data_IF_454674169161
#
_entry.id   IF_454674169161
#
_cell.length_a   1.000
_cell.length_b   1.000
_cell.length_c   1.000
_cell.angle_alpha   90.00
_cell.angle_beta   90.00
_cell.angle_gamma   90.00
#
_symmetry.space_group_name_H-M   'P 1'
#
loop_
_entity.id
_entity.type
_entity.pdbx_description
1 polymer ?
#
# COMPACT_ATOMS: atom_id res chain seq x y z
N UNK A 1 -0.60 13.94 -15.53
CA UNK A 1 -0.37 13.82 -14.31
C UNK A 1 0.88 13.30 -13.94
N UNK A 2 1.91 14.00 -13.23
CA UNK A 2 3.31 13.80 -13.25
C UNK A 2 3.86 12.81 -12.51
N UNK A 3 2.97 12.73 -11.04
CA UNK A 3 3.39 11.29 -10.33
C UNK A 3 2.18 10.85 -9.89
N UNK A 4 2.19 9.26 -9.80
CA UNK A 4 1.39 8.32 -9.72
C UNK A 4 0.88 8.60 -8.23
N UNK A 5 -0.25 8.22 -8.06
CA UNK A 5 -0.40 8.12 -6.17
C UNK A 5 -1.87 7.02 -6.29
N UNK A 6 -1.55 6.57 -4.90
CA UNK A 6 -2.89 5.45 -4.71
C UNK A 6 -2.96 5.18 -3.08
N UNK A 7 -4.34 4.95 -3.48
CA UNK A 7 -4.49 4.03 -1.24
C UNK A 7 -4.21 2.46 -1.52
N UNK A 8 -3.08 2.62 -0.23
CA UNK A 8 -2.82 1.27 -0.09
C UNK A 8 -3.31 0.89 1.15
N UNK A 9 -4.06 0.03 1.43
CA UNK A 9 -4.50 -0.58 2.91
C UNK A 9 -4.24 -1.97 2.70
N UNK A 10 -3.95 -2.04 4.16
CA UNK A 10 -3.73 -3.82 4.48
C UNK A 10 -4.83 -4.07 5.04
N UNK A 11 -4.78 -5.65 5.88
CA UNK A 11 -5.47 -6.74 6.30
C UNK A 11 -5.53 -5.99 7.59
N UNK A 12 -6.24 -6.26 8.67
CA UNK A 12 -5.56 -6.43 9.91
C UNK A 12 -4.51 -7.48 10.55
N UNK A 13 -4.30 -6.99 11.78
CA UNK A 13 -2.83 -7.80 12.01
C UNK A 13 -2.78 -9.66 12.06
N UNK A 14 -3.83 -10.07 12.24
CA UNK A 14 -4.02 -11.68 11.94
C UNK A 14 -3.53 -11.57 10.36
N UNK A 15 -3.98 -11.13 9.58
CA UNK A 15 -3.55 -11.04 8.31
C UNK A 15 -2.33 -10.50 7.31
N UNK A 16 -1.81 -10.06 8.56
CA UNK A 16 -0.71 -9.45 7.75
C UNK A 16 0.53 -9.63 6.77
N UNK A 17 0.69 -9.84 5.92
CA UNK A 17 2.25 -10.75 5.47
C UNK A 17 3.12 -9.51 4.87
N UNK A 18 2.90 -8.27 4.34
CA UNK A 18 3.37 -7.34 3.20
C UNK A 18 3.45 -7.34 2.19
N UNK A 19 2.86 -8.76 1.51
CA UNK A 19 2.20 -8.58 0.03
C UNK A 19 1.27 -7.91 -0.52
N UNK A 20 0.55 -7.53 0.24
CA UNK A 20 -0.73 -6.12 -0.21
C UNK A 20 0.11 -4.74 -0.37
N UNK A 21 0.86 -4.64 0.75
CA UNK A 21 1.94 -3.11 0.28
C UNK A 21 2.88 -3.60 -1.08
N UNK A 22 3.40 -4.70 -0.38
CA UNK A 22 4.36 -4.72 -2.13
C UNK A 22 3.41 -4.90 -3.41
N UNK A 23 2.48 -5.66 -3.72
CA UNK A 23 1.04 -5.43 -4.75
C UNK A 23 1.13 -4.36 -4.95
N UNK A 24 0.38 -3.35 -3.87
CA UNK A 24 0.03 -1.92 -4.43
C UNK A 24 1.26 -1.06 -5.16
N UNK A 25 2.23 -1.48 -3.93
CA UNK A 25 3.40 -0.64 -4.69
C UNK A 25 4.14 -0.89 -5.78
N UNK A 26 4.01 -2.03 -6.12
CA UNK A 26 4.72 -2.17 -7.57
C UNK A 26 3.89 -2.28 -8.89
N UNK A 27 2.40 -2.20 -8.33
CA UNK A 27 1.56 -1.79 -9.41
C UNK A 27 1.22 -0.28 -9.59
N UNK A 28 1.56 0.35 -8.81
CA UNK A 28 1.37 2.13 -8.72
C UNK A 28 2.61 2.38 -9.10
N UNK A 29 4.02 1.89 -8.77
CA UNK A 29 5.39 2.33 -9.02
C UNK A 29 5.36 2.33 -10.71
N UNK A 30 5.04 1.09 -11.57
CA UNK A 30 4.94 0.53 -13.10
C UNK A 30 4.30 1.93 -13.75
N UNK A 31 3.02 1.98 -13.65
CA UNK A 31 2.43 3.33 -14.09
C UNK A 31 3.00 4.42 -14.72
N UNK A 32 4.10 4.83 -13.86
CA UNK A 32 5.12 6.11 -14.56
C UNK A 32 6.40 5.26 -14.19
N UNK A 33 7.12 4.26 -14.33
CA UNK A 33 8.52 3.63 -14.05
C UNK A 33 8.90 4.78 -13.14
N UNK A 34 8.43 5.23 -12.32
CA UNK A 34 8.56 6.40 -11.28
C UNK A 34 8.33 6.10 -9.68
N UNK A 35 8.92 7.19 -8.98
CA UNK A 35 8.22 6.96 -7.61
C UNK A 35 7.17 7.42 -7.63
N UNK A 36 5.95 6.96 -6.41
CA UNK A 36 4.91 7.26 -6.36
C UNK A 36 4.18 7.91 -5.15
N UNK A 37 3.36 8.13 -4.28
CA UNK A 37 2.51 8.39 -3.28
C UNK A 37 1.76 7.21 -2.51
N UNK A 38 1.55 7.34 -1.92
CA UNK A 38 0.50 6.71 -1.15
C UNK A 38 -0.27 7.79 -0.27
N UNK A 39 -1.36 7.84 -0.67
CA UNK A 39 -2.43 8.76 -1.06
C UNK A 39 -3.25 8.63 0.47
N UNK A 40 -3.72 7.48 0.59
CA UNK A 40 -3.67 7.03 2.06
C UNK A 40 -3.39 5.49 2.50
N UNK A 41 -2.88 5.41 3.69
CA UNK A 41 -3.30 4.47 4.66
C UNK A 41 -3.61 4.27 5.88
N UNK A 42 -4.16 3.51 6.87
CA UNK A 42 -4.36 3.33 7.90
C UNK A 42 -3.45 3.97 8.85
N UNK A 43 -3.60 4.70 9.89
CA UNK A 43 -3.39 5.10 11.08
C UNK A 43 -3.08 3.92 11.91
N UNK A 44 -4.36 4.16 12.55
CA UNK A 44 -5.27 3.66 13.18
C UNK A 44 -6.28 2.24 12.78
N UNK A 45 -6.87 2.54 11.48
CA UNK A 45 -7.86 1.19 10.86
C UNK A 45 -9.08 1.29 11.78
N UNK A 46 -9.75 0.42 11.50
CA UNK A 46 -11.50 0.59 11.71
C UNK A 46 -11.80 0.24 13.05
N UNK A 47 -12.91 -0.09 13.64
CA UNK A 47 -13.36 0.34 15.52
C UNK A 47 -12.54 -0.84 15.60
N UNK A 48 -12.20 -1.48 15.12
CA UNK A 48 -12.02 -3.01 16.06
C UNK A 48 -10.58 -3.36 16.14
N UNK A 49 -9.86 -2.68 15.38
CA UNK A 49 -8.19 -2.64 15.46
C UNK A 49 -7.66 -1.77 15.65
N UNK A 50 -6.20 -2.25 16.17
CA UNK A 50 -5.41 -0.77 17.39
C UNK A 50 -3.82 -1.50 16.08
N UNK A 51 -3.10 -0.92 15.79
CA UNK A 51 -2.09 -1.08 15.61
C UNK A 51 -1.25 -1.63 16.68
N UNK A 52 -0.54 -2.32 16.70
CA UNK A 52 0.97 -2.99 17.71
C UNK A 52 2.11 -2.18 17.83
N UNK A 53 3.00 -1.88 18.86
CA UNK A 53 3.81 -1.35 18.39
C UNK A 53 4.78 -1.13 17.75
N UNK A 54 5.31 -0.21 17.10
CA UNK A 54 6.07 -0.72 15.60
C UNK A 54 5.60 -0.95 13.95
N UNK A 55 4.47 -1.26 14.37
CA UNK A 55 3.44 -1.68 12.86
C UNK A 55 3.04 -0.26 12.10
N UNK A 56 3.44 0.99 12.28
CA UNK A 56 3.37 2.11 12.02
C UNK A 56 4.69 2.51 10.59
N UNK A 57 5.66 2.30 11.84
CA UNK A 57 7.02 2.38 10.82
C UNK A 57 7.58 1.17 10.01
N UNK A 58 7.25 0.13 10.52
CA UNK A 58 7.13 -1.31 9.55
C UNK A 58 6.46 -0.79 8.02
N UNK A 59 5.50 -0.47 8.94
CA UNK A 59 4.49 -0.23 7.34
C UNK A 59 5.16 0.84 6.17
N UNK A 60 5.34 2.18 6.90
CA UNK A 60 6.20 3.26 6.08
C UNK A 60 7.23 3.20 5.90
N UNK A 61 8.22 2.14 6.19
CA UNK A 61 9.15 1.41 5.82
C UNK A 61 9.22 -0.07 4.71
N UNK A 62 8.13 -0.33 4.64
CA UNK A 62 7.72 -1.17 3.45
C UNK A 62 7.24 -0.49 2.21
N UNK A 63 6.52 0.74 2.65
CA UNK A 63 5.83 1.29 1.26
C UNK A 63 7.45 2.23 0.57
N UNK A 64 8.69 2.60 1.66
CA UNK A 64 9.46 3.63 0.85
C UNK A 64 10.13 2.23 0.15
N UNK A 65 10.49 1.00 0.62
CA UNK A 65 11.12 -0.09 -0.09
C UNK A 65 10.17 -0.33 -0.98
N UNK A 66 9.00 -0.33 -1.26
CA UNK A 66 8.44 -0.23 -2.40
C UNK A 66 8.41 0.78 -3.58
N UNK A 67 9.38 1.88 -3.31
CA UNK A 67 9.52 2.86 -3.67
C UNK A 67 8.72 3.90 -3.66
N UNK A 68 7.71 3.93 -2.99
CA UNK A 68 6.51 5.22 -2.05
C UNK A 68 8.10 6.77 -2.36
N UNK A 69 7.47 7.89 -2.68
CA UNK A 69 8.40 9.17 -2.35
C UNK A 69 7.55 9.90 -1.29
N UNK A 70 6.50 9.26 -0.85
CA UNK A 70 6.02 9.66 0.38
C UNK A 70 4.60 8.87 0.96
N UNK A 71 4.07 8.81 2.03
CA UNK A 71 2.93 8.21 2.39
C UNK A 71 1.98 9.05 3.23
N UNK A 72 0.70 9.24 3.07
CA UNK A 72 -0.41 9.99 3.84
C UNK A 72 -1.18 9.09 4.84
N UNK A 73 -1.29 9.16 5.89
CA UNK A 73 -2.19 8.96 6.60
C UNK A 73 -3.86 8.94 6.58
N UNK A 74 -4.48 8.04 6.49
CA UNK A 74 -6.42 8.37 6.66
C UNK A 74 -6.19 8.22 8.16
N UNK A 75 -6.32 9.03 8.68
CA UNK A 75 -6.52 10.31 8.76
C UNK A 75 -5.87 11.21 10.01
N UNK A 76 -5.53 12.64 9.83
CA UNK A 76 -4.91 13.37 10.55
C UNK A 76 -5.73 13.26 12.18
N UNK A 77 -6.92 13.25 12.18
CA UNK A 77 -7.75 12.74 13.78
C UNK A 77 -8.65 11.98 13.19
N UNK A 78 -9.04 11.28 14.72
CA UNK A 78 -10.40 10.31 14.81
C UNK A 78 -11.65 11.55 14.16
N UNK A 79 -12.50 10.66 13.25
CA UNK A 79 -13.65 11.51 12.60
C UNK A 79 -14.45 11.17 13.70
N UNK A 80 -15.24 12.81 13.72
CA UNK A 80 -16.38 12.97 14.65
C UNK A 80 -17.17 13.40 13.69
N UNK A 81 -17.46 13.39 12.83
CA UNK A 81 -19.13 13.24 12.02
C UNK A 81 -19.17 12.10 11.00
N UNK A 82 -20.17 12.30 10.35
CA UNK A 82 -20.44 11.79 8.85
C UNK A 82 -20.62 10.12 9.26
N UNK A 83 -20.23 9.92 7.99
CA UNK A 83 -20.53 7.90 7.57
C UNK A 83 -19.01 7.00 8.24
N UNK A 84 -17.90 8.29 8.48
CA UNK A 84 -17.12 7.39 8.59
C UNK A 84 -16.45 7.77 10.21
N UNK A 85 -17.36 8.48 11.45
CA UNK A 85 -17.33 8.87 12.12
C UNK A 85 -16.48 7.63 13.61
N UNK A 86 -16.37 6.33 13.05
CA UNK A 86 -15.88 5.23 13.82
C UNK A 86 -14.12 5.40 13.33
N UNK A 87 -13.80 6.10 12.36
CA UNK A 87 -12.50 5.61 11.68
C UNK A 87 -11.54 6.76 11.99
N UNK A 88 -10.45 5.41 12.88
CA UNK A 88 -9.44 6.38 13.89
C UNK A 88 -8.10 7.03 13.05
N UNK A 89 -7.76 8.28 13.34
CA UNK A 89 -6.48 9.00 12.53
C UNK A 89 -5.26 8.54 13.56
N UNK A 90 -4.82 9.68 13.17
CA UNK A 90 -3.27 9.72 13.96
C UNK A 90 -3.56 10.19 15.39
N UNK A 91 -4.49 11.14 15.62
CA UNK A 91 -5.28 11.90 16.78
C UNK A 91 -6.24 11.11 17.25
N UNK A 92 -6.13 10.99 18.20
CA UNK A 92 -7.63 10.50 18.92
C UNK A 92 -8.67 11.19 19.21
N UNK A 93 -10.01 10.63 19.57
CA UNK A 93 -11.31 11.52 19.32
C UNK A 93 -10.87 12.38 19.64
N UNK A 94 -10.60 12.41 21.14
CA UNK A 94 -10.46 13.62 21.82
C UNK A 94 -9.11 14.77 21.94
N UNK A 95 -8.53 14.53 20.63
CA UNK A 95 -7.73 15.14 19.97
C UNK A 95 -6.10 15.21 20.58
N UNK A 96 -6.16 14.30 21.66
CA UNK A 96 -4.79 13.87 22.55
C UNK A 96 -4.28 13.17 21.36
N UNK A 97 -2.80 13.25 21.61
CA UNK A 97 -1.62 12.29 21.40
C UNK A 97 -1.64 11.02 22.00
N UNK A 98 -1.32 10.11 21.09
CA UNK A 98 -1.62 8.66 21.55
C UNK A 98 -0.21 7.73 21.28
N UNK A 99 -0.24 6.28 20.96
CA UNK A 99 1.12 5.88 21.29
C UNK A 99 1.34 5.73 19.30
N UNK A 100 0.11 5.72 18.57
CA UNK A 100 0.16 6.01 17.11
C UNK A 100 0.71 7.10 16.86
N UNK A 101 0.62 8.20 16.91
CA UNK A 101 1.22 9.68 17.05
C UNK A 101 2.17 10.14 16.91
N UNK A 102 3.12 9.00 18.90
CA UNK A 102 4.36 9.29 18.67
C UNK A 102 5.10 8.53 17.66
N UNK A 103 4.54 7.39 17.30
CA UNK A 103 5.49 6.56 16.37
C UNK A 103 5.45 7.10 14.73
N UNK A 104 4.42 7.48 14.57
CA UNK A 104 4.04 8.51 12.82
C UNK A 104 5.14 10.03 13.07
N UNK A 105 5.22 10.11 14.28
CA UNK A 105 6.28 11.04 14.76
C UNK A 105 7.58 10.88 14.74
N UNK A 106 8.14 9.17 15.18
CA UNK A 106 9.18 9.28 15.33
C UNK A 106 9.50 8.42 14.16
N UNK A 107 9.28 7.75 12.65
CA UNK A 107 8.99 7.73 11.42
C UNK A 107 9.12 8.91 10.51
N UNK A 108 8.33 10.22 10.88
CA UNK A 108 8.95 11.11 10.16
C UNK A 108 10.04 12.13 10.51
N UNK A 109 10.62 11.61 11.73
CA UNK A 109 12.13 12.36 11.52
C UNK A 109 12.99 11.28 11.64
N UNK A 110 12.77 10.24 11.26
CA UNK A 110 13.83 8.95 10.93
C UNK A 110 14.00 9.04 9.40
N UNK A 111 12.80 9.84 8.50
CA UNK A 111 12.69 9.73 7.50
C UNK A 111 13.85 11.65 6.77
N UNK A 112 13.21 12.51 7.70
CA UNK A 112 13.88 13.23 7.73
C UNK A 112 15.63 13.57 7.71
N UNK A 113 16.26 12.70 8.37
CA UNK A 113 17.65 12.29 8.79
C UNK A 113 18.00 11.68 7.75
N UNK A 114 17.30 10.74 6.81
CA UNK A 114 17.38 9.88 5.76
C UNK A 114 18.19 11.18 4.54
N UNK A 115 17.22 11.67 4.61
CA UNK A 115 17.08 12.80 3.20
C UNK A 115 16.70 12.30 2.21
N UNK A 116 16.92 12.89 0.97
CA UNK A 116 15.73 12.38 -0.35
C UNK A 116 16.62 11.25 -0.76
N UNK A 117 18.07 10.65 -0.40
CA UNK A 117 18.89 9.73 -0.84
C UNK A 117 18.10 8.18 -0.87
N UNK A 118 17.28 8.40 0.04
CA UNK A 118 16.36 7.31 0.66
C UNK A 118 14.72 7.47 0.22
N UNK A 119 14.36 8.85 -0.53
CA UNK A 119 13.35 8.73 -1.78
C UNK A 119 13.46 8.55 -2.79
N UNK A 120 12.93 7.59 -3.23
CA UNK A 120 12.77 7.25 -5.08
C UNK A 120 14.21 6.62 -5.52
N UNK A 121 13.37 5.56 -4.24
CA UNK A 121 14.69 3.98 -4.99
C UNK A 121 14.04 3.33 -6.08
N UNK A 122 15.09 3.78 -7.32
CA UNK A 122 14.68 3.03 -8.62
C UNK A 122 14.54 1.37 -8.18
N UNK A 123 13.88 1.05 -8.74
CA UNK A 123 13.50 -0.68 -8.70
C UNK A 123 14.11 -1.27 -10.11
N UNK A 124 15.08 -2.28 -10.50
CA UNK A 124 15.18 -2.92 -11.59
C UNK A 124 14.77 -4.14 -11.53
N UNK A 125 14.09 -4.36 -12.11
CA UNK A 125 13.54 -5.92 -12.16
C UNK A 125 13.50 -6.34 -13.09
N UNK A 126 13.51 -7.96 -13.33
CA UNK A 126 14.05 -8.98 -14.21
C UNK A 126 12.59 -10.11 -14.59
N UNK A 127 11.66 -9.58 -13.86
CA UNK A 127 10.27 -10.57 -13.81
C UNK A 127 9.07 -9.20 -13.97
N UNK A 128 8.40 -9.31 -14.95
CA UNK A 128 7.11 -8.87 -15.05
C UNK A 128 5.16 -9.88 -14.88
N UNK A 129 4.84 -9.32 -13.98
CA UNK A 129 3.49 -10.14 -13.90
C UNK A 129 2.88 -9.10 -15.15
N UNK A 130 1.96 -9.54 -16.09
CA UNK A 130 1.60 -9.05 -16.98
C UNK A 130 0.00 -8.73 -16.70
N UNK A 131 -0.67 -7.56 -16.85
CA UNK A 131 -2.26 -7.46 -16.44
C UNK A 131 -2.93 -6.94 -17.80
N UNK A 132 -4.57 -7.17 -18.23
CA UNK A 132 -5.17 -6.60 -18.99
C UNK A 132 -6.29 -6.29 -19.05
N UNK A 133 -6.55 -5.23 -19.11
CA UNK A 133 -7.88 -4.73 -19.02
C UNK A 133 -9.26 -5.37 -19.98
N UNK A 134 -8.98 -5.98 -20.92
CA UNK A 134 -9.43 -6.83 -22.10
C UNK A 134 -9.63 -8.39 -21.31
N UNK A 135 -8.74 -8.68 -20.72
CA UNK A 135 -8.82 -9.89 -20.35
C UNK A 135 -9.93 -10.11 -18.69
N UNK A 136 -9.52 -8.82 -18.00
CA UNK A 136 -10.27 -8.64 -16.71
C UNK A 136 -11.55 -8.52 -17.01
N UNK A 137 -11.85 -7.90 -17.92
CA UNK A 137 -13.67 -7.59 -18.96
C UNK A 137 -14.31 -8.56 -19.30
N UNK A 138 -13.48 -9.52 -19.69
CA UNK A 138 -13.83 -11.31 -20.34
C UNK A 138 -14.09 -11.96 -18.94
N UNK A 139 -13.40 -12.16 -18.16
CA UNK A 139 -13.16 -12.86 -16.98
C UNK A 139 -14.03 -12.72 -16.28
N UNK A 140 -14.60 -11.44 -16.25
CA UNK A 140 -15.77 -10.93 -15.66
C UNK A 140 -17.13 -11.01 -16.34
N UNK A 141 -17.28 -11.46 -17.65
CA UNK A 141 -18.24 -11.66 -18.04
C UNK A 141 -18.31 -13.04 -18.12
N UNK A 142 -17.56 -13.82 -18.28
CA UNK A 142 -17.33 -15.16 -18.46
C UNK A 142 -16.30 -15.86 -17.72
N UNK A 143 -16.84 -16.06 -16.61
CA UNK A 143 -15.61 -16.21 -15.67
C UNK A 143 -15.65 -17.73 -15.63
N UNK A 144 -14.03 -18.22 -15.54
CA UNK A 144 -13.83 -19.97 -14.90
C UNK A 144 -14.61 -20.68 -14.49
N UNK A 145 -14.74 -19.99 -12.81
CA UNK A 145 -15.62 -20.40 -11.75
C UNK A 145 -16.01 -19.00 -11.00
N UNK A 146 -16.85 -19.38 -10.93
CA UNK A 146 -18.13 -18.34 -10.00
C UNK A 146 -17.31 -17.49 -9.02
N UNK A 147 -16.15 -18.19 -8.08
CA UNK A 147 -15.54 -17.96 -6.70
C UNK A 147 -13.92 -17.64 -7.49
N UNK A 148 -13.91 -17.20 -8.41
CA UNK A 148 -12.89 -16.73 -8.85
C UNK A 148 -12.67 -16.05 -9.53
N UNK A 149 -11.73 -14.95 -9.29
CA UNK A 149 -12.05 -13.63 -10.23
C UNK A 149 -10.47 -13.78 -11.07
N UNK A 150 -10.82 -12.52 -11.83
CA UNK A 150 -8.79 -12.08 -12.85
C UNK A 150 -8.45 -11.37 -11.77
N UNK A 151 -8.51 -10.88 -10.58
CA UNK A 151 -7.16 -10.77 -9.40
C UNK A 151 -6.84 -11.21 -8.93
N UNK A 152 -7.39 -12.72 -8.56
CA UNK A 152 -7.18 -13.60 -7.74
C UNK A 152 -6.03 -14.52 -8.38
N UNK A 153 -6.50 -14.29 -9.65
CA UNK A 153 -5.51 -14.99 -10.70
C UNK A 153 -3.58 -13.88 -10.89
N UNK A 154 -4.23 -12.83 -10.97
CA UNK A 154 -3.05 -11.81 -10.62
C UNK A 154 -2.14 -12.10 -9.58
N UNK A 155 -2.95 -12.33 -8.00
CA UNK A 155 -2.74 -12.33 -7.27
C UNK A 155 -1.78 -13.41 -6.92
N UNK A 156 -2.09 -14.65 -7.06
CA UNK A 156 -1.28 -15.70 -6.85
C UNK A 156 -0.17 -16.29 -7.82
N UNK A 157 -0.45 -14.77 -8.97
CA UNK A 157 1.34 -15.19 -9.84
C UNK A 157 2.54 -13.92 -8.70
N UNK A 158 1.56 -13.03 -8.17
CA UNK A 158 2.13 -12.04 -7.43
C UNK A 158 2.68 -13.16 -6.25
N UNK A 159 1.91 -13.53 -5.53
CA UNK A 159 2.20 -14.04 -4.17
C UNK A 159 3.03 -14.85 -4.22
N UNK A 160 3.82 -15.86 -5.14
CA UNK A 160 4.46 -16.72 -5.15
C UNK A 160 5.52 -15.95 -5.59
N UNK A 161 5.71 -15.15 -5.90
CA UNK A 161 7.33 -14.55 -6.26
C UNK A 161 7.51 -13.67 -4.97
N UNK A 162 6.97 -13.21 -4.83
CA UNK A 162 6.88 -12.40 -3.58
C UNK A 162 7.54 -13.26 -2.00
N UNK A 163 6.96 -14.01 -2.11
CA UNK A 163 7.02 -15.73 -0.57
C UNK A 163 8.48 -16.43 -1.57
N UNK A 164 8.91 -15.87 -2.81
CA UNK A 164 10.24 -16.33 -3.21
C UNK A 164 11.51 -15.32 -3.01
N UNK A 165 10.61 -14.45 -2.68
CA UNK A 165 11.78 -12.91 -2.54
C UNK A 165 12.09 -12.32 -3.96
N UNK A 166 11.32 -12.46 -4.90
CA UNK A 166 11.35 -12.25 -6.17
C UNK A 166 11.07 -11.12 -6.54
N UNK A 167 11.41 -9.89 -6.75
CA UNK A 167 10.63 -8.73 -6.95
C UNK A 167 10.19 -8.58 -8.47
N UNK A 168 9.39 -8.07 -8.83
CA UNK A 168 8.40 -7.68 -10.19
C UNK A 168 7.69 -6.56 -10.30
N UNK A 169 7.91 -6.33 -11.31
CA UNK A 169 6.87 -5.16 -12.16
C UNK A 169 5.37 -5.81 -12.49
N UNK A 170 4.40 -5.05 -12.38
CA UNK A 170 3.12 -5.27 -12.58
C UNK A 170 2.97 -4.40 -13.90
N UNK A 171 2.80 -4.76 -15.18
CA UNK A 171 2.66 -3.93 -16.40
C UNK A 171 1.21 -4.90 -17.07
N UNK A 172 0.91 -3.08 -17.95
CA UNK A 172 -0.07 -3.46 -18.65
C UNK A 172 0.51 -4.30 -19.47
N UNK A 173 -0.11 -5.23 -20.93
CA UNK A 173 -0.12 -5.61 -22.05
C UNK A 173 0.34 -4.59 -22.96
N UNK A 174 0.06 -3.44 -22.78
CA UNK A 174 0.48 -2.11 -23.75
C UNK A 174 1.94 -1.69 -23.23
N UNK A 175 2.39 -1.74 -23.01
CA UNK A 175 3.99 -1.67 -21.99
C UNK A 175 4.79 -2.50 -22.54
N UNK A 176 4.59 -3.82 -22.70
CA UNK A 176 5.48 -4.49 -23.63
C UNK A 176 5.74 -4.35 -25.31
#
# INVERSE_FOLDING_TARGET
>A
VTMAGTDIYHPTQDGLTGAEIGFGGDSIRTLKDDAYIVLECQAQAFKYWTPYPGQLRLHGYSHLASGAAGVLYWNWHSIHDGYETYWKGVFSHDLSTNPVYEEAGEFGREIARFGRETLCISRKNQVAVVIDNQSLSSFNWFPIDKDLSYNDVVRWMYDCLYEMNISCDIIDIHQL
#
